data_IF_111740247459
#
_entry.id   IF_111740247459
#
_cell.length_a   1.000
_cell.length_b   1.000
_cell.length_c   1.000
_cell.angle_alpha   90.00
_cell.angle_beta   90.00
_cell.angle_gamma   90.00
#
_symmetry.space_group_name_H-M   'P 1'
#
loop_
_entity.id
_entity.type
_entity.pdbx_description
1 polymer ?
#
# COMPACT_ATOMS: atom_id res chain seq x y z
N UNK A 1 13.50 -6.72 7.20
CA UNK A 1 13.17 -7.03 6.05
C UNK A 1 13.77 -7.65 4.97
N UNK A 2 14.13 -8.05 3.86
CA UNK A 2 14.09 -8.56 2.90
C UNK A 2 14.42 -8.41 1.46
N UNK A 3 15.83 -7.57 1.20
CA UNK A 3 15.71 -6.34 0.37
C UNK A 3 15.56 -6.68 -1.14
N UNK A 4 15.09 -8.16 -1.15
CA UNK A 4 15.06 -8.60 -3.06
C UNK A 4 13.35 -8.69 -2.81
N UNK A 5 12.82 -9.56 -1.92
CA UNK A 5 11.48 -9.59 -1.31
C UNK A 5 10.82 -8.24 -1.49
N UNK A 6 11.42 -6.89 -0.91
CA UNK A 6 10.89 -5.61 -1.08
C UNK A 6 10.80 -5.17 -2.45
N UNK A 7 11.75 -4.93 -3.01
CA UNK A 7 11.99 -4.66 -4.52
C UNK A 7 10.85 -5.16 -5.25
N UNK A 8 11.04 -6.51 -5.09
CA UNK A 8 10.10 -7.39 -6.33
C UNK A 8 8.57 -6.70 -5.84
N UNK A 9 8.29 -6.61 -4.66
CA UNK A 9 6.85 -6.08 -3.81
C UNK A 9 6.94 -4.76 -4.29
N UNK A 10 7.79 -4.29 -4.62
CA UNK A 10 7.38 -2.63 -4.44
C UNK A 10 7.10 -2.66 -6.13
N UNK A 11 8.16 -2.94 -7.11
CA UNK A 11 8.09 -2.99 -8.35
C UNK A 11 6.58 -3.29 -9.09
N UNK A 12 6.03 -4.66 -8.41
CA UNK A 12 4.72 -5.40 -8.73
C UNK A 12 4.13 -4.31 -8.01
N UNK A 13 4.14 -3.82 -7.12
CA UNK A 13 2.87 -3.06 -6.39
C UNK A 13 2.84 -1.55 -7.70
N UNK A 14 3.76 -0.75 -8.28
CA UNK A 14 3.67 0.28 -8.28
C UNK A 14 3.65 0.26 -10.22
N UNK A 15 4.48 -0.49 -10.77
CA UNK A 15 4.33 -0.58 -12.17
C UNK A 15 3.48 -1.56 -13.00
N UNK A 16 3.24 -2.13 -12.32
CA UNK A 16 2.63 -3.79 -13.11
C UNK A 16 1.06 -2.72 -13.78
N UNK A 17 0.19 -1.93 -13.03
CA UNK A 17 -0.86 -1.56 -13.35
C UNK A 17 -0.77 0.10 -12.92
N UNK A 18 -0.24 1.02 -12.84
CA UNK A 18 -0.03 2.69 -11.45
C UNK A 18 -1.32 3.15 -11.78
N UNK A 19 -2.58 2.92 -12.72
CA UNK A 19 -3.13 3.96 -12.81
C UNK A 19 -4.69 3.23 -11.91
N UNK A 20 -4.43 2.16 -11.23
CA UNK A 20 -5.69 1.72 -10.61
C UNK A 20 -5.05 1.59 -8.76
N UNK A 21 -6.75 1.68 -8.26
CA UNK A 21 -6.70 1.97 -6.73
C UNK A 21 -5.96 1.31 -5.85
N UNK A 22 -5.58 0.13 -6.16
CA UNK A 22 -4.65 -0.82 -5.01
C UNK A 22 -3.13 -0.69 -6.11
N UNK A 23 -2.50 0.16 -6.79
CA UNK A 23 -1.18 0.60 -6.96
C UNK A 23 -0.56 1.30 -5.83
N UNK A 24 0.88 0.73 -5.72
CA UNK A 24 1.72 2.01 -4.69
C UNK A 24 1.54 3.56 -4.91
N UNK A 25 1.12 3.85 -3.90
CA UNK A 25 1.17 5.51 -4.45
C UNK A 25 2.63 6.13 -3.43
N UNK A 26 2.74 5.52 -2.33
CA UNK A 26 4.06 5.55 -0.90
C UNK A 26 4.85 4.43 -0.91
N UNK A 27 5.94 4.52 -0.41
CA UNK A 27 7.14 4.08 0.09
C UNK A 27 7.75 4.11 1.54
N UNK A 28 7.35 3.25 2.14
CA UNK A 28 8.33 4.08 3.81
C UNK A 28 9.33 3.23 3.97
N UNK A 29 10.47 3.65 3.81
CA UNK A 29 11.44 2.86 4.17
C UNK A 29 12.54 3.31 5.89
N UNK A 30 12.33 1.86 6.43
CA UNK A 30 12.94 2.28 7.92
C UNK A 30 14.10 2.69 7.78
N UNK A 31 14.49 4.07 8.52
CA UNK A 31 16.10 4.62 8.41
C UNK A 31 17.30 3.14 8.80
N UNK A 32 17.19 2.04 9.84
CA UNK A 32 17.66 1.30 10.02
C UNK A 32 18.36 0.28 8.83
N UNK A 33 17.90 0.02 7.47
CA UNK A 33 18.03 -0.45 6.25
C UNK A 33 18.15 0.70 5.21
N UNK A 34 17.36 1.94 5.68
CA UNK A 34 17.81 3.14 4.55
C UNK A 34 19.05 2.97 3.76
N UNK A 35 20.34 3.12 4.52
CA UNK A 35 21.78 2.82 3.52
C UNK A 35 21.76 1.96 2.67
N UNK A 36 21.31 0.85 2.94
CA UNK A 36 21.15 -0.13 1.82
C UNK A 36 20.50 -0.41 1.31
N UNK A 37 18.88 -0.18 1.49
CA UNK A 37 17.81 -0.59 0.72
C UNK A 37 17.63 0.67 -0.41
N UNK A 38 17.84 1.98 -0.10
CA UNK A 38 17.85 2.81 -1.08
C UNK A 38 18.10 2.91 -2.14
N UNK A 39 19.59 2.47 -2.49
CA UNK A 39 20.02 2.55 -3.91
C UNK A 39 19.10 1.45 -4.59
N UNK A 40 19.12 0.51 -3.85
CA UNK A 40 18.65 -0.46 -4.46
C UNK A 40 17.02 -0.50 -5.13
N UNK A 41 16.35 -0.08 -4.54
CA UNK A 41 15.33 0.44 -5.19
C UNK A 41 15.11 1.64 -5.90
N UNK A 42 15.75 2.39 -5.37
CA UNK A 42 15.83 4.33 -6.40
C UNK A 42 16.34 3.86 -8.02
N UNK A 43 17.74 2.39 -8.14
CA UNK A 43 17.78 2.39 -9.34
C UNK A 43 16.91 1.58 -9.96
N UNK A 44 16.14 0.26 -9.33
CA UNK A 44 15.13 -0.46 -9.75
C UNK A 44 13.70 0.36 -10.35
N UNK A 45 13.47 1.24 -9.69
CA UNK A 45 12.17 1.90 -10.11
C UNK A 45 13.23 3.28 -11.36
N UNK A 46 13.89 3.67 -10.99
CA UNK A 46 14.96 4.52 -12.47
C UNK A 46 14.41 3.42 -13.65
N UNK A 47 14.74 2.18 -13.84
CA UNK A 47 14.86 1.32 -14.54
C UNK A 47 13.29 0.97 -15.22
N UNK A 48 12.31 0.87 -14.27
CA UNK A 48 11.02 1.26 -14.66
C UNK A 48 10.27 2.52 -15.16
N UNK A 49 10.93 3.49 -15.14
CA UNK A 49 10.96 4.85 -15.47
C UNK A 49 10.21 5.50 -14.59
N UNK A 50 10.13 5.18 -13.44
CA UNK A 50 9.21 5.74 -12.09
C UNK A 50 9.61 6.90 -11.54
N UNK A 51 8.92 8.10 -11.79
CA UNK A 51 9.53 9.77 -11.02
C UNK A 51 9.41 9.06 -9.50
N UNK A 52 10.72 9.53 -8.60
CA UNK A 52 10.43 9.44 -6.80
C UNK A 52 10.32 10.66 -6.39
N UNK A 53 9.62 10.86 -5.73
CA UNK A 53 9.32 12.46 -4.64
C UNK A 53 9.55 11.94 -3.36
N UNK A 54 9.85 13.03 -2.76
CA UNK A 54 10.55 12.42 -1.39
C UNK A 54 10.68 14.18 -0.34
N UNK A 55 10.86 14.05 0.53
CA UNK A 55 11.32 14.55 1.24
C UNK A 55 12.76 14.87 1.60
N UNK A 56 13.27 15.42 2.85
CA UNK A 56 14.82 16.33 2.80
C UNK A 56 15.34 14.46 2.86
N UNK A 57 14.88 13.96 4.10
CA UNK A 57 15.19 12.73 4.85
C UNK A 57 15.45 11.59 3.30
N UNK A 58 14.98 11.37 2.32
CA UNK A 58 15.21 10.60 1.06
C UNK A 58 16.15 11.49 0.19
N UNK A 59 15.75 12.78 -0.21
CA UNK A 59 16.64 12.83 -1.12
C UNK A 59 18.19 13.10 -1.21
N UNK A 60 18.50 13.10 0.81
CA UNK A 60 19.63 13.28 1.02
C UNK A 60 20.53 11.53 0.49
N UNK A 61 19.40 10.49 -0.07
CA UNK A 61 19.88 9.17 -0.33
C UNK A 61 20.18 9.52 -2.14
N UNK A 62 19.76 10.37 -2.87
CA UNK A 62 19.37 10.55 -4.03
C UNK A 62 19.33 11.96 -4.21
N UNK A 63 20.33 12.31 -5.28
CA UNK A 63 19.73 14.20 -5.29
C UNK A 63 18.52 14.44 -6.74
N UNK A 64 18.70 13.11 -7.29
CA UNK A 64 17.07 13.03 -8.63
C UNK A 64 15.85 12.73 -7.68
N UNK A 65 15.68 12.78 -6.67
CA UNK A 65 14.25 12.79 -6.29
C UNK A 65 14.20 14.00 -5.83
N UNK A 66 12.61 14.38 -6.78
CA UNK A 66 12.25 15.69 -6.95
C UNK A 66 11.51 15.94 -5.59
N UNK A 67 11.49 16.85 -4.60
CA UNK A 67 10.91 17.33 -3.70
C UNK A 67 9.37 17.40 -3.66
N UNK A 68 8.58 16.29 -2.46
CA UNK A 68 7.93 16.41 -2.59
C UNK A 68 7.06 17.62 -1.29
N UNK A 69 5.93 18.48 -2.15
CA UNK A 69 5.94 19.14 -1.00
C UNK A 69 4.22 18.52 -0.05
N UNK A 70 3.97 18.93 1.25
CA UNK A 70 3.06 18.43 2.34
C UNK A 70 1.77 17.92 1.75
N UNK A 71 1.13 18.62 0.92
CA UNK A 71 -0.17 18.46 -0.08
C UNK A 71 -0.10 16.89 -0.55
N UNK A 72 1.15 16.83 -1.12
CA UNK A 72 1.36 15.26 -2.41
C UNK A 72 1.31 13.91 -1.51
N UNK A 73 1.67 13.98 -0.10
CA UNK A 73 1.49 13.02 1.08
C UNK A 73 -0.60 12.45 0.60
N UNK A 74 -0.97 13.41 0.11
CA UNK A 74 -2.43 12.91 0.34
C UNK A 74 -3.01 12.76 -1.32
N UNK A 75 -2.02 12.63 -2.22
CA UNK A 75 -2.67 12.20 -3.27
C UNK A 75 -2.18 11.14 -4.24
N UNK A 76 -2.90 10.82 -4.71
CA UNK A 76 -2.77 9.33 -5.37
C UNK A 76 -2.33 10.28 -6.72
N UNK A 77 -0.96 9.57 -6.92
CA UNK A 77 -0.65 9.48 -8.63
C UNK A 77 -1.01 9.34 -9.95
N UNK A 78 -1.56 8.27 -9.58
CA UNK A 78 -2.14 6.78 -10.70
C UNK A 78 -1.15 6.90 -11.67
N UNK A 79 -0.04 7.52 -11.85
CA UNK A 79 0.72 7.15 -12.92
C UNK A 79 2.32 6.60 -12.24
N UNK A 80 3.18 6.64 -13.38
CA UNK A 80 4.64 6.03 -12.64
C UNK A 80 5.48 7.14 -12.04
N UNK A 81 4.63 7.45 -11.24
CA UNK A 81 5.40 8.54 -9.65
C UNK A 81 5.19 7.76 -8.34
N UNK A 82 6.09 7.67 -7.46
CA UNK A 82 5.97 7.01 -6.31
C UNK A 82 6.06 8.63 -4.92
N UNK A 83 5.92 8.43 -4.22
CA UNK A 83 6.14 8.97 -2.58
C UNK A 83 7.27 8.28 -2.20
N UNK A 84 8.51 8.76 -1.71
CA UNK A 84 9.39 8.09 -1.01
C UNK A 84 9.78 8.91 0.64
N UNK A 85 9.74 8.22 1.59
CA UNK A 85 9.85 8.88 2.92
C UNK A 85 10.51 7.58 3.66
N UNK A 86 11.89 8.11 4.54
CA UNK A 86 12.55 7.40 5.54
C UNK A 86 11.76 7.66 6.74
N UNK A 87 11.41 6.66 7.64
CA UNK A 87 10.91 6.86 8.84
C UNK A 87 11.99 5.90 9.89
N UNK A 88 11.76 6.69 11.44
CA UNK A 88 12.51 6.39 12.16
C UNK A 88 12.00 4.83 12.81
N UNK A 89 10.87 4.54 12.70
CA UNK A 89 10.08 3.12 13.29
C UNK A 89 8.95 3.03 13.05
N UNK A 90 8.20 1.61 13.05
CA UNK A 90 6.78 1.00 12.53
C UNK A 90 6.00 1.80 13.53
N UNK A 91 5.90 2.57 14.29
CA UNK A 91 5.20 3.58 14.94
C UNK A 91 4.55 5.03 13.89
N UNK A 92 5.94 5.79 13.50
CA UNK A 92 6.01 6.53 12.87
C UNK A 92 5.31 6.30 11.04
N UNK A 93 5.67 5.39 10.59
CA UNK A 93 5.18 4.51 9.59
C UNK A 93 3.30 4.44 9.58
N UNK A 94 2.93 3.79 10.62
CA UNK A 94 1.61 3.83 10.84
C UNK A 94 0.63 5.26 11.45
N UNK A 95 1.81 5.99 11.82
CA UNK A 95 1.00 7.37 11.97
C UNK A 95 0.88 7.80 10.67
N UNK A 96 1.74 7.74 9.80
CA UNK A 96 2.17 8.19 8.44
C UNK A 96 0.66 7.54 7.44
N UNK A 97 0.74 6.31 7.44
CA UNK A 97 -0.50 5.43 6.59
C UNK A 97 -1.68 5.81 7.08
N UNK A 98 -2.09 5.70 8.36
CA UNK A 98 -3.49 6.10 8.66
C UNK A 98 -3.84 7.37 8.73
N UNK A 99 -2.93 8.27 8.64
CA UNK A 99 -2.62 9.87 8.51
C UNK A 99 -3.54 10.40 6.57
N UNK A 100 -2.39 9.22 6.01
CA UNK A 100 -2.36 10.16 4.81
C UNK A 100 -3.14 8.98 3.68
N UNK A 101 -3.00 8.24 3.79
CA UNK A 101 -3.33 7.48 3.53
C UNK A 101 -4.94 6.86 2.84
N UNK A 102 -5.08 6.40 1.95
CA UNK A 102 -6.70 6.49 1.43
C UNK A 102 -7.41 5.00 2.31
N UNK A 103 -7.01 4.67 3.12
CA UNK A 103 -7.48 3.14 3.67
C UNK A 103 -7.69 2.09 2.95
N UNK A 104 -7.20 1.82 1.82
CA UNK A 104 -7.70 1.51 0.36
C UNK A 104 -6.75 -0.08 1.11
N UNK A 105 -5.26 0.09 0.90
CA UNK A 105 -4.61 -1.12 1.22
C UNK A 105 -3.45 -0.99 1.63
N UNK A 106 -2.99 -1.58 2.30
CA UNK A 106 -1.69 -1.36 2.69
C UNK A 106 -0.55 -2.49 2.92
N UNK A 107 0.68 -2.47 3.26
CA UNK A 107 1.96 -3.92 3.16
C UNK A 107 2.99 -3.32 4.11
N UNK A 108 2.83 -4.29 4.83
CA UNK A 108 4.55 -4.41 5.00
C UNK A 108 5.10 -5.59 4.98
N UNK A 109 6.86 -5.22 4.75
CA UNK A 109 7.85 -6.12 4.01
C UNK A 109 8.52 -6.48 5.54
N UNK A 110 8.60 -7.47 6.21
CA UNK A 110 9.24 -7.63 7.51
C UNK A 110 9.35 -9.31 7.59
N UNK A 111 10.11 -9.66 8.13
CA UNK A 111 10.52 -10.93 9.00
C UNK A 111 9.92 -11.03 10.97
N UNK A 112 9.78 -9.97 11.73
CA UNK A 112 9.50 -9.53 12.55
C UNK A 112 8.20 -10.30 12.30
N UNK A 113 7.87 -10.85 13.44
CA UNK A 113 6.60 -11.52 13.56
C UNK A 113 5.99 -10.54 14.45
N UNK A 114 6.63 -9.63 15.45
CA UNK A 114 5.82 -8.94 16.37
C UNK A 114 5.41 -7.45 15.67
N UNK A 115 6.12 -6.87 14.62
CA UNK A 115 6.11 -5.65 13.70
C UNK A 115 5.15 -6.27 12.99
N UNK A 116 4.83 -7.70 12.49
CA UNK A 116 3.38 -7.57 11.29
C UNK A 116 2.62 -7.91 12.17
N UNK A 117 2.54 -8.43 13.62
CA UNK A 117 1.08 -8.11 14.21
C UNK A 117 0.79 -6.56 14.39
N UNK A 118 1.21 -5.97 14.82
CA UNK A 118 1.58 -4.78 15.12
C UNK A 118 0.90 -4.09 13.76
N UNK A 119 1.75 -3.87 12.71
CA UNK A 119 1.09 -3.39 12.06
C UNK A 119 -0.37 -3.96 11.61
N UNK A 120 -0.62 -5.29 11.00
CA UNK A 120 -1.98 -5.90 10.86
C UNK A 120 -3.41 -5.44 11.88
N UNK A 121 -2.54 -4.71 13.28
CA UNK A 121 -3.74 -4.09 14.66
C UNK A 121 -3.87 -3.20 14.08
N UNK A 122 -3.02 -2.22 13.91
CA UNK A 122 -2.95 -0.70 13.99
C UNK A 122 -2.90 -0.38 13.11
N UNK A 123 -2.54 -0.11 11.49
CA UNK A 123 -3.23 -0.17 10.21
C UNK A 123 -4.62 -0.06 10.01
N UNK A 124 -5.19 1.20 9.69
CA UNK A 124 -6.90 1.14 9.60
C UNK A 124 -6.82 1.05 7.94
N UNK A 125 -7.20 0.15 7.09
CA UNK A 125 -7.00 -0.43 5.63
C UNK A 125 -8.13 -1.46 5.44
N UNK A 126 -8.86 -1.11 3.79
CA UNK A 126 -9.27 -2.16 3.74
C UNK A 126 -9.20 -3.43 3.61
N UNK A 127 -8.05 -3.58 3.16
CA UNK A 127 -6.35 -4.69 2.94
C UNK A 127 -5.49 -4.27 3.35
N UNK A 128 -5.59 -5.12 4.57
CA UNK A 128 -3.58 -5.19 5.37
C UNK A 128 -2.86 -6.50 4.79
N UNK A 129 -1.79 -6.28 4.25
CA UNK A 129 -0.74 -7.51 4.20
C UNK A 129 0.14 -7.40 4.84
N UNK A 130 0.98 -8.83 4.80
CA UNK A 130 2.44 -9.18 5.03
C UNK A 130 3.11 -9.79 4.24
N UNK A 131 4.09 -9.04 3.71
CA UNK A 131 4.89 -9.29 2.62
C UNK A 131 4.22 -10.16 1.56
N UNK A 132 3.34 -8.95 0.88
CA UNK A 132 2.37 -9.39 -0.51
C UNK A 132 2.34 -7.84 -1.16
N UNK A 133 2.11 -8.02 -2.44
CA UNK A 133 1.74 -7.14 -2.90
C UNK A 133 0.34 -6.47 -2.78
N UNK A 134 0.01 -5.47 -2.23
CA UNK A 134 -1.53 -4.74 -2.63
C UNK A 134 -1.92 -4.69 -4.29
N UNK A 135 -1.55 -5.11 -4.86
CA UNK A 135 -2.20 -5.37 -6.10
C UNK A 135 -3.40 -6.87 -6.08
N UNK A 136 -2.80 -7.65 -5.07
CA UNK A 136 -4.05 -8.70 -4.73
C UNK A 136 -5.48 -7.98 -4.04
N UNK A 137 -5.65 -6.51 -3.90
CA UNK A 137 -6.79 -6.31 -2.80
C UNK A 137 -7.57 -6.24 -4.71
N UNK A 138 -8.47 -8.02 -4.86
CA UNK A 138 -8.91 -7.77 -6.02
C UNK A 138 -10.20 -8.63 -5.94
N UNK A 139 -11.42 -8.40 -6.27
CA UNK A 139 -12.68 -9.07 -6.23
C UNK A 139 -12.24 -10.90 -6.58
N UNK A 140 -11.85 -11.05 -7.61
CA UNK A 140 -10.82 -12.24 -8.80
C UNK A 140 -10.17 -12.93 -7.78
N UNK A 141 -8.88 -12.09 -7.15
CA UNK A 141 -8.21 -12.65 -6.22
C UNK A 141 -8.49 -13.24 -5.34
N UNK A 142 -9.59 -12.33 -4.68
CA UNK A 142 -10.09 -12.85 -3.22
C UNK A 142 -11.15 -13.98 -3.03
N UNK A 143 -11.54 -14.57 -4.92
CA UNK A 143 -12.51 -15.34 -4.88
C UNK A 143 -13.65 -15.08 -4.85
N UNK A 144 -13.79 -13.91 -4.79
CA UNK A 144 -15.49 -13.54 -5.04
C UNK A 144 -16.15 -13.25 -6.61
N UNK A 145 -15.99 -13.59 -7.52
CA UNK A 145 -16.09 -13.87 -8.91
C UNK A 145 -16.40 -13.17 -9.59
N UNK A 146 -16.43 -11.47 -9.20
CA UNK A 146 -16.33 -10.19 -9.71
C UNK A 146 -15.96 -9.27 -8.96
N UNK A 147 -15.41 -8.11 -9.24
CA UNK A 147 -15.75 -6.60 -8.70
C UNK A 147 -16.69 -5.61 -8.91
N UNK A 148 -17.25 -4.71 -8.29
CA UNK A 148 -17.65 -3.38 -8.98
C UNK A 148 -16.94 -2.22 -7.86
N UNK A 149 -16.22 -2.79 -6.96
CA UNK A 149 -15.58 -1.55 -6.74
C UNK A 149 -14.52 -2.17 -5.33
N UNK A 150 -13.90 -1.25 -4.75
CA UNK A 150 -12.92 -1.11 -3.39
C UNK A 150 -13.69 -0.25 -2.51
N UNK A 151 -14.41 -0.62 -1.17
CA UNK A 151 -14.77 0.22 -0.60
C UNK A 151 -14.05 0.46 0.52
N UNK A 152 -13.55 1.54 1.18
CA UNK A 152 -13.17 1.78 2.13
C UNK A 152 -13.46 2.53 3.59
N UNK A 153 -15.41 2.39 3.53
CA UNK A 153 -15.67 2.83 4.52
C UNK A 153 -15.93 2.01 5.24
N UNK A 154 -16.25 1.78 6.77
CA UNK A 154 -16.30 1.01 7.78
C UNK A 154 -17.17 0.16 8.54
N UNK A 155 -18.94 0.49 7.51
CA UNK A 155 -19.63 0.10 7.54
C UNK A 155 -19.64 -0.73 6.42
N UNK A 156 -20.83 -1.63 6.72
CA UNK A 156 -21.08 -3.08 5.03
C UNK A 156 -20.97 -1.72 4.11
N UNK A 157 -20.58 -2.36 2.48
CA UNK A 157 -19.53 -3.62 2.66
C UNK A 157 -18.59 -2.58 2.28
N UNK A 158 -17.26 -3.42 3.00
CA UNK A 158 -15.67 -3.39 3.35
C UNK A 158 -14.50 -3.79 2.39
N UNK A 159 -14.14 -3.35 1.60
CA UNK A 159 -12.86 -3.90 0.94
C UNK A 159 -13.78 -4.21 -0.78
N UNK A 160 -13.16 -5.53 -1.43
CA UNK A 160 -13.30 -5.46 -2.54
C UNK A 160 -15.30 -5.91 -2.55
N UNK A 161 -16.01 -5.55 -3.30
CA UNK A 161 -17.22 -5.85 -3.40
C UNK A 161 -17.73 -6.51 -4.94
N UNK A 162 -18.32 -7.88 -4.39
CA UNK A 162 -18.64 -9.12 -5.68
C UNK A 162 -19.71 -9.06 -5.36
N UNK A 163 -20.34 -10.10 -5.92
CA UNK A 163 -22.18 -9.92 -6.53
C UNK A 163 -22.91 -9.99 -5.06
N UNK A 164 -22.57 -11.09 -3.64
CA UNK A 164 -22.82 -10.91 -2.82
C UNK A 164 -22.93 -9.55 -2.20
N UNK A 165 -22.05 -8.67 -2.13
CA UNK A 165 -21.97 -7.27 -1.18
C UNK A 165 -23.24 -6.50 -2.14
N UNK A 166 -23.38 -7.00 -3.19
CA UNK A 166 -24.77 -6.55 -4.05
C UNK A 166 -26.38 -6.78 -3.24
N UNK A 167 -26.26 -7.74 -3.54
CA UNK A 167 -27.76 -8.22 -2.71
C UNK A 167 -27.72 -7.98 -0.62
N UNK A 168 -29.08 -8.59 -0.77
CA UNK A 168 -29.56 -8.39 0.47
C UNK A 168 -30.33 -10.10 0.95
N UNK A 169 -30.77 -10.15 1.43
CA UNK A 169 -31.90 -11.58 2.37
C UNK A 169 -32.85 -11.11 3.29
N UNK A 170 -33.92 -11.66 2.92
CA UNK A 170 -35.07 -11.86 3.96
C UNK A 170 -35.17 -13.13 4.14
N UNK A 171 -35.81 -13.12 5.56
CA UNK A 171 -36.24 -13.83 6.50
C UNK A 171 -37.66 -14.70 5.75
N UNK A 172 -37.95 -15.92 5.29
CA UNK A 172 -39.26 -16.66 5.40
C UNK A 172 -39.46 -17.51 6.22
N UNK A 173 -40.61 -17.27 7.51
CA UNK A 173 -40.92 -18.19 8.05
C UNK A 173 -42.43 -18.62 7.66
N UNK A 174 -43.06 -19.75 7.51
CA UNK A 174 -43.97 -20.86 7.06
C UNK A 174 -44.36 -21.34 8.12
N UNK A 175 -45.55 -20.55 9.07
CA UNK A 175 -46.21 -21.65 10.17
C UNK A 175 -47.13 -23.13 9.88
N UNK A 176 -47.41 -23.53 10.53
CA UNK A 176 -48.46 -24.74 10.18
C UNK A 176 -50.01 -23.78 10.32
#
# INVERSE_FOLDING_TARGET
>A
ADSEMAKNIVLNAKTSRPSVCNAAEKLLVHEKIAKEFMPIILNALKEEEVEVRGDESSIAYDSSIVKANDEEWYNEYLDYIIGVKVVKDIDEAINIINHFGSGHSEAIITKDYANSQKFLQKVDAAAVYVNASTRFTDGYEFGFGAEIGISTQKLHARGPMGLEALTSYKYVILGN
#
